data_IF_803248768911
#
_entry.id   IF_803248768911
#
_cell.length_a   1.000
_cell.length_b   1.000
_cell.length_c   1.000
_cell.angle_alpha   90.00
_cell.angle_beta   90.00
_cell.angle_gamma   90.00
#
_symmetry.space_group_name_H-M   'P 1'
#
loop_
_entity.id
_entity.type
_entity.pdbx_description
1 polymer ?
2 non-polymer ?
3 non-polymer ?
4 water ?
#
# COMPACT_ATOMS: atom_id res chain seq x y z
N UNK A 8 6.80 -15.88 1.89
CA UNK A 8 7.08 -14.44 1.80
C UNK A 8 7.72 -13.99 3.16
N UNK A 9 9.02 -14.39 3.37
CA UNK A 9 9.73 -14.06 4.63
C UNK A 9 10.05 -12.57 4.75
N UNK A 10 10.39 -11.86 3.66
CA UNK A 10 10.61 -10.42 3.75
C UNK A 10 9.27 -9.75 4.13
N UNK A 11 9.29 -8.66 4.91
CA UNK A 11 8.02 -7.99 5.25
C UNK A 11 7.32 -7.43 4.02
N UNK A 12 5.98 -7.56 3.97
CA UNK A 12 5.16 -7.03 2.88
C UNK A 12 4.27 -5.93 3.46
N UNK A 13 4.53 -4.66 3.06
CA UNK A 13 3.75 -3.53 3.59
C UNK A 13 2.29 -3.66 3.11
N UNK A 14 1.35 -3.56 4.05
CA UNK A 14 -0.10 -3.72 3.82
C UNK A 14 -0.86 -2.39 4.07
N UNK A 15 -0.26 -1.48 4.87
CA UNK A 15 -0.81 -0.15 5.15
C UNK A 15 0.32 0.85 5.06
N UNK A 16 0.16 1.88 4.21
CA UNK A 16 1.13 2.93 4.01
C UNK A 16 0.90 4.14 4.95
N UNK A 17 1.95 4.85 5.44
CA UNK A 17 1.72 6.11 6.22
C UNK A 17 1.07 7.14 5.31
N UNK A 18 0.24 8.02 5.85
CA UNK A 18 -0.47 8.99 4.99
C UNK A 18 -0.01 10.42 5.24
N UNK A 19 0.09 11.20 4.13
CA UNK A 19 0.46 12.60 4.13
C UNK A 19 -0.57 13.34 4.99
N UNK A 20 -0.09 14.17 5.90
CA UNK A 20 -0.91 14.90 6.87
C UNK A 20 -0.48 16.31 7.11
N UNK A 21 -1.42 17.10 7.65
CA UNK A 21 -1.19 18.46 8.12
C UNK A 21 -1.51 18.50 9.60
N UNK A 22 -0.82 19.35 10.36
CA UNK A 22 -1.01 19.50 11.81
C UNK A 22 -0.67 20.91 12.25
N UNK A 23 -1.24 21.35 13.38
CA UNK A 23 -0.94 22.69 13.93
C UNK A 23 0.23 22.56 14.93
N UNK A 24 1.04 23.63 15.05
CA UNK A 24 2.18 23.66 15.96
C UNK A 24 1.68 23.40 17.40
N UNK A 25 2.37 22.50 18.10
CA UNK A 25 2.05 22.14 19.48
C UNK A 25 1.13 20.95 19.64
N UNK A 26 0.52 20.47 18.54
CA UNK A 26 -0.38 19.32 18.53
C UNK A 26 0.44 18.00 18.53
N UNK A 27 -0.27 16.87 18.62
CA UNK A 27 0.35 15.56 18.55
C UNK A 27 0.02 14.94 17.20
N UNK A 28 0.98 14.22 16.60
CA UNK A 28 0.84 13.59 15.28
C UNK A 28 1.27 12.14 15.33
N UNK A 29 0.55 11.26 14.63
CA UNK A 29 0.95 9.86 14.53
C UNK A 29 0.94 9.38 13.08
N UNK A 30 1.91 8.53 12.72
CA UNK A 30 2.05 7.90 11.40
C UNK A 30 1.98 6.42 11.65
N UNK A 31 1.30 5.66 10.77
CA UNK A 31 1.17 4.24 10.99
C UNK A 31 1.58 3.49 9.72
N UNK A 32 2.17 2.33 9.91
CA UNK A 32 2.57 1.47 8.81
C UNK A 32 2.39 0.04 9.25
N UNK A 33 1.79 -0.79 8.40
CA UNK A 33 1.56 -2.20 8.71
C UNK A 33 2.18 -3.09 7.67
N UNK A 34 2.60 -4.29 8.09
CA UNK A 34 3.23 -5.29 7.21
C UNK A 34 2.90 -6.70 7.66
N UNK A 35 3.11 -7.66 6.79
CA UNK A 35 2.88 -9.07 7.04
C UNK A 35 4.08 -9.88 6.58
N UNK A 36 4.27 -11.02 7.23
CA UNK A 36 5.33 -11.96 6.87
C UNK A 36 4.86 -13.37 7.11
N UNK A 37 5.36 -14.30 6.28
CA UNK A 37 5.07 -15.71 6.50
C UNK A 37 6.09 -16.26 7.51
N UNK A 38 7.06 -15.41 7.92
CA UNK A 38 8.16 -15.80 8.81
C UNK A 38 8.09 -15.12 10.19
N UNK A 39 8.12 -15.94 11.26
CA UNK A 39 8.18 -15.45 12.63
C UNK A 39 9.69 -15.34 12.97
N UNK A 40 10.29 -14.25 12.45
CA UNK A 40 11.69 -13.85 12.58
C UNK A 40 11.81 -12.52 13.31
N UNK A 41 12.92 -12.19 14.04
CA UNK A 41 12.99 -10.88 14.72
C UNK A 41 12.80 -9.72 13.75
N UNK A 42 11.88 -8.88 14.14
CA UNK A 42 11.49 -7.73 13.35
C UNK A 42 12.08 -6.42 13.92
N UNK A 43 12.38 -5.49 13.01
CA UNK A 43 12.92 -4.17 13.28
C UNK A 43 11.99 -3.14 12.61
N UNK A 44 11.63 -2.10 13.34
CA UNK A 44 10.78 -0.99 12.90
C UNK A 44 11.56 0.27 13.07
N UNK A 45 11.70 1.01 11.99
CA UNK A 45 12.43 2.26 11.98
C UNK A 45 11.65 3.31 11.27
N UNK A 46 11.79 4.57 11.71
CA UNK A 46 11.18 5.72 11.05
C UNK A 46 12.26 6.76 10.73
N UNK A 47 12.12 7.41 9.59
CA UNK A 47 13.07 8.42 9.12
C UNK A 47 12.30 9.67 8.74
N UNK A 48 12.96 10.83 8.81
CA UNK A 48 12.37 12.10 8.42
C UNK A 48 13.39 12.72 7.48
N UNK A 49 13.00 12.97 6.23
CA UNK A 49 13.87 13.51 5.17
C UNK A 49 15.15 12.64 5.02
N UNK A 50 14.98 11.31 4.85
CA UNK A 50 16.00 10.25 4.67
C UNK A 50 16.96 10.10 5.88
N UNK A 51 16.68 10.81 6.99
CA UNK A 51 17.51 10.73 8.20
C UNK A 51 16.79 9.93 9.27
N UNK A 52 17.50 8.97 9.88
CA UNK A 52 16.98 8.09 10.92
C UNK A 52 16.53 8.87 12.16
N UNK A 53 15.38 8.44 12.72
CA UNK A 53 14.83 8.98 13.96
C UNK A 53 15.20 8.01 15.05
N UNK A 54 16.42 8.17 15.55
CA UNK A 54 17.04 7.30 16.54
C UNK A 54 16.25 7.23 17.84
N UNK A 55 15.70 8.36 18.33
CA UNK A 55 14.99 8.36 19.61
C UNK A 55 13.49 8.51 19.42
N UNK A 56 12.99 7.99 18.31
CA UNK A 56 11.57 8.05 17.99
C UNK A 56 10.72 7.28 19.00
N UNK A 57 9.60 7.89 19.39
CA UNK A 57 8.62 7.21 20.23
C UNK A 57 7.77 6.32 19.31
N UNK A 58 7.80 5.01 19.53
CA UNK A 58 7.05 4.07 18.68
C UNK A 58 6.16 3.17 19.48
N UNK A 59 5.06 2.73 18.87
CA UNK A 59 4.16 1.70 19.39
C UNK A 59 4.14 0.63 18.33
N UNK A 60 4.86 -0.48 18.59
CA UNK A 60 5.05 -1.59 17.66
C UNK A 60 4.22 -2.77 18.12
N UNK A 61 3.56 -3.40 17.16
CA UNK A 61 2.64 -4.49 17.42
C UNK A 61 2.96 -5.67 16.53
N UNK A 62 2.94 -6.84 17.11
CA UNK A 62 3.14 -8.09 16.40
C UNK A 62 2.04 -9.07 16.75
N UNK A 63 1.23 -9.47 15.77
CA UNK A 63 0.22 -10.50 16.00
C UNK A 63 0.74 -11.75 15.33
N UNK A 64 1.34 -12.64 16.12
CA UNK A 64 1.98 -13.82 15.61
C UNK A 64 0.98 -14.96 15.49
N UNK A 65 0.98 -15.63 14.31
CA UNK A 65 0.09 -16.78 14.03
C UNK A 65 -1.40 -16.38 14.31
N UNK A 66 -1.80 -15.24 13.72
CA UNK A 66 -3.12 -14.65 13.85
C UNK A 66 -4.19 -15.65 13.48
N UNK A 67 -5.20 -15.81 14.38
CA UNK A 67 -6.34 -16.73 14.21
C UNK A 67 -5.89 -18.20 14.10
N UNK A 68 -4.69 -18.50 14.59
CA UNK A 68 -4.12 -19.85 14.55
C UNK A 68 -3.49 -20.20 13.20
N UNK A 69 -3.41 -19.21 12.31
CA UNK A 69 -2.82 -19.36 10.97
C UNK A 69 -1.32 -19.29 10.97
N UNK A 70 -0.73 -19.16 9.79
CA UNK A 70 0.73 -19.12 9.61
C UNK A 70 1.19 -17.74 9.16
N UNK A 71 0.35 -16.72 9.38
CA UNK A 71 0.67 -15.36 9.02
C UNK A 71 1.03 -14.57 10.26
N UNK A 72 2.14 -13.79 10.14
CA UNK A 72 2.60 -12.80 11.14
C UNK A 72 2.17 -11.41 10.66
N UNK A 73 1.50 -10.63 11.54
CA UNK A 73 0.97 -9.32 11.18
C UNK A 73 1.60 -8.26 12.07
N UNK A 74 2.02 -7.13 11.48
CA UNK A 74 2.73 -6.12 12.26
C UNK A 74 2.23 -4.74 11.99
N UNK A 75 2.26 -3.89 13.01
CA UNK A 75 1.92 -2.48 12.88
C UNK A 75 2.94 -1.68 13.67
N UNK A 76 3.41 -0.58 13.12
CA UNK A 76 4.32 0.33 13.84
C UNK A 76 3.68 1.70 13.78
N UNK A 77 3.56 2.33 14.95
CA UNK A 77 2.99 3.68 15.04
C UNK A 77 4.08 4.65 15.51
N UNK A 78 4.41 5.63 14.68
CA UNK A 78 5.36 6.68 15.06
C UNK A 78 4.58 7.76 15.85
N UNK A 79 5.03 8.10 17.06
CA UNK A 79 4.36 9.10 17.88
C UNK A 79 5.15 10.40 17.94
N UNK A 80 4.55 11.50 17.47
CA UNK A 80 5.17 12.81 17.51
C UNK A 80 4.37 13.67 18.46
N UNK A 81 5.01 14.25 19.47
CA UNK A 81 4.28 15.07 20.44
C UNK A 81 4.76 16.49 20.41
N UNK A 82 3.82 17.45 20.65
CA UNK A 82 4.08 18.89 20.71
C UNK A 82 4.93 19.31 19.49
N UNK A 83 4.40 19.05 18.27
CA UNK A 83 5.11 19.26 17.00
C UNK A 83 5.54 20.72 16.85
N UNK A 84 6.76 20.88 16.32
CA UNK A 84 7.37 22.17 16.03
C UNK A 84 7.45 22.36 14.50
N UNK A 85 7.77 23.57 14.03
CA UNK A 85 7.87 23.79 12.58
C UNK A 85 9.00 22.91 12.01
N UNK A 86 10.01 22.57 12.84
CA UNK A 86 11.11 21.68 12.48
C UNK A 86 10.62 20.22 12.29
N UNK A 87 9.40 19.87 12.78
CA UNK A 87 8.82 18.52 12.62
C UNK A 87 8.37 18.29 11.17
N UNK A 88 8.20 19.36 10.36
CA UNK A 88 7.80 19.29 8.96
C UNK A 88 8.85 18.52 8.14
N UNK A 89 8.38 17.68 7.23
CA UNK A 89 9.23 16.90 6.36
C UNK A 89 8.57 15.64 5.85
N UNK A 90 9.32 14.84 5.09
CA UNK A 90 8.80 13.58 4.56
C UNK A 90 9.18 12.44 5.49
N UNK A 91 8.19 11.76 6.06
CA UNK A 91 8.38 10.64 6.98
C UNK A 91 8.30 9.32 6.24
N UNK A 92 9.16 8.37 6.64
CA UNK A 92 9.21 7.08 6.00
C UNK A 92 9.42 5.99 7.02
N UNK A 93 8.79 4.85 6.79
CA UNK A 93 8.91 3.69 7.66
C UNK A 93 9.73 2.63 6.96
N UNK A 94 10.64 2.01 7.70
CA UNK A 94 11.44 0.90 7.21
C UNK A 94 11.15 -0.26 8.14
N UNK A 95 10.62 -1.36 7.57
CA UNK A 95 10.28 -2.57 8.35
C UNK A 95 11.20 -3.66 7.87
N UNK A 96 11.94 -4.32 8.77
CA UNK A 96 12.86 -5.32 8.26
C UNK A 96 13.08 -6.47 9.21
N UNK A 97 13.52 -7.57 8.61
CA UNK A 97 13.95 -8.79 9.28
C UNK A 97 15.26 -9.17 8.58
N UNK A 98 15.95 -10.23 8.97
CA UNK A 98 17.25 -10.49 8.35
C UNK A 98 17.12 -10.92 6.87
N UNK A 99 15.89 -11.13 6.36
CA UNK A 99 15.67 -11.48 4.94
C UNK A 99 15.61 -10.24 4.07
N UNK A 100 15.26 -9.11 4.66
CA UNK A 100 15.21 -7.89 3.87
C UNK A 100 14.41 -6.80 4.53
N UNK A 101 14.52 -5.60 3.95
CA UNK A 101 13.87 -4.38 4.38
C UNK A 101 12.86 -3.89 3.39
N UNK A 102 11.71 -3.47 3.90
CA UNK A 102 10.64 -2.89 3.10
C UNK A 102 10.49 -1.45 3.51
N UNK A 103 10.52 -0.58 2.51
CA UNK A 103 10.45 0.88 2.63
C UNK A 103 9.08 1.37 2.25
N UNK A 104 8.43 2.10 3.16
CA UNK A 104 7.11 2.65 2.91
C UNK A 104 7.20 3.81 1.92
N UNK A 105 6.03 4.34 1.48
CA UNK A 105 5.99 5.58 0.71
C UNK A 105 6.40 6.71 1.66
N UNK A 106 6.87 7.82 1.11
CA UNK A 106 7.22 8.98 1.93
C UNK A 106 5.93 9.74 2.20
N UNK A 107 5.59 9.93 3.46
CA UNK A 107 4.38 10.67 3.85
C UNK A 107 4.78 12.05 4.32
N UNK A 108 4.30 13.08 3.65
CA UNK A 108 4.68 14.43 4.02
C UNK A 108 3.90 14.94 5.23
N UNK A 109 4.59 15.62 6.15
CA UNK A 109 3.95 16.28 7.28
C UNK A 109 4.09 17.78 7.13
N UNK A 110 2.96 18.50 7.08
CA UNK A 110 2.98 19.96 7.00
C UNK A 110 2.62 20.53 8.39
N UNK A 111 3.41 21.48 8.89
CA UNK A 111 3.17 22.11 10.19
C UNK A 111 2.80 23.57 9.97
N UNK A 112 1.63 23.98 10.49
CA UNK A 112 1.13 25.35 10.36
C UNK A 112 1.04 26.04 11.71
N UNK B 1 -5.97 2.70 9.41
CA UNK B 1 -5.95 1.51 10.10
C UNK B 1 -4.75 0.62 10.12
N UNK B 2 -4.89 -0.51 10.81
CA UNK B 2 -3.76 -1.43 10.89
C UNK B 2 -4.17 -2.76 11.48
N UNK B 3 -3.20 -3.58 11.89
CA UNK B 3 -3.52 -4.91 12.42
C UNK B 3 -3.88 -4.91 13.90
N UNK B 4 -3.49 -3.85 14.65
CA UNK B 4 -3.79 -3.74 16.09
C UNK B 4 -5.29 -3.97 16.31
N UNK B 5 -6.15 -3.29 15.55
CA UNK B 5 -7.60 -3.41 15.65
C UNK B 5 -8.16 -4.06 14.40
N UNK B 6 -7.28 -4.57 13.52
CA UNK B 6 -7.63 -5.24 12.24
C UNK B 6 -8.68 -4.37 11.51
N UNK B 7 -8.34 -3.07 11.35
CA UNK B 7 -9.25 -2.06 10.82
C UNK B 7 -8.70 -1.29 9.60
N UNK B 8 -8.29 -2.00 8.53
CA UNK B 8 -7.97 -1.32 7.28
C UNK B 8 -8.92 -1.92 6.21
N UNK B 9 -10.27 -1.75 6.31
CA UNK B 9 -11.14 -2.41 5.34
C UNK B 9 -11.09 -1.77 3.96
N UNK B 10 -10.85 -0.44 3.87
CA UNK B 10 -10.75 0.25 2.58
C UNK B 10 -9.55 -0.37 1.86
N UNK B 11 -9.60 -0.55 0.52
CA UNK B 11 -8.43 -1.13 -0.15
C UNK B 11 -7.23 -0.22 -0.01
N UNK B 12 -6.07 -0.81 0.27
CA UNK B 12 -4.79 -0.11 0.43
C UNK B 12 -3.92 -0.48 -0.76
N UNK B 13 -3.71 0.43 -1.74
CA UNK B 13 -2.87 0.08 -2.90
C UNK B 13 -1.44 -0.19 -2.44
N UNK B 14 -0.89 -1.36 -2.84
CA UNK B 14 0.43 -1.86 -2.47
C UNK B 14 1.38 -1.93 -3.66
N UNK B 15 0.83 -2.00 -4.88
CA UNK B 15 1.59 -2.02 -6.12
C UNK B 15 0.90 -1.06 -7.08
N UNK B 16 1.64 -0.06 -7.56
CA UNK B 16 1.12 0.95 -8.47
C UNK B 16 1.35 0.53 -9.91
N UNK B 17 0.42 0.91 -10.83
CA UNK B 17 0.65 0.65 -12.25
C UNK B 17 1.82 1.51 -12.70
N UNK B 18 2.58 1.03 -13.67
CA UNK B 18 3.76 1.77 -14.06
C UNK B 18 3.65 2.32 -15.47
N UNK B 19 4.16 3.55 -15.65
CA UNK B 19 4.22 4.24 -16.93
C UNK B 19 5.05 3.36 -17.87
N UNK B 20 4.52 3.13 -19.07
CA UNK B 20 5.12 2.25 -20.06
C UNK B 20 5.07 2.82 -21.47
N UNK B 21 5.92 2.25 -22.32
CA UNK B 21 5.92 2.47 -23.75
C UNK B 21 5.69 1.12 -24.42
N UNK B 22 5.01 1.12 -25.57
CA UNK B 22 4.71 -0.09 -26.32
C UNK B 22 4.64 0.22 -27.81
N UNK B 23 4.87 -0.80 -28.67
CA UNK B 23 4.82 -0.64 -30.13
C UNK B 23 3.39 -0.97 -30.57
N UNK B 24 2.91 -0.31 -31.63
CA UNK B 24 1.58 -0.54 -32.19
C UNK B 24 1.43 -2.01 -32.57
N UNK B 25 0.31 -2.61 -32.17
CA UNK B 25 0.01 -4.01 -32.46
C UNK B 25 0.43 -5.00 -31.39
N UNK B 26 1.21 -4.55 -30.41
CA UNK B 26 1.68 -5.38 -29.31
C UNK B 26 0.60 -5.53 -28.23
N UNK B 27 0.88 -6.35 -27.21
CA UNK B 27 -0.02 -6.51 -26.07
C UNK B 27 0.58 -5.77 -24.89
N UNK B 28 -0.28 -5.07 -24.12
CA UNK B 28 0.14 -4.28 -22.96
C UNK B 28 -0.67 -4.68 -21.73
N UNK B 29 0.00 -4.79 -20.58
CA UNK B 29 -0.70 -5.07 -19.34
C UNK B 29 -0.29 -4.07 -18.27
N UNK B 30 -1.25 -3.65 -17.45
CA UNK B 30 -1.08 -2.77 -16.31
C UNK B 30 -1.49 -3.56 -15.09
N UNK B 31 -0.76 -3.49 -14.01
CA UNK B 31 -1.07 -4.26 -12.81
C UNK B 31 -1.18 -3.31 -11.64
N UNK B 32 -2.12 -3.60 -10.76
CA UNK B 32 -2.30 -2.85 -9.55
C UNK B 32 -2.72 -3.82 -8.46
N UNK B 33 -2.05 -3.75 -7.29
CA UNK B 33 -2.36 -4.61 -6.16
C UNK B 33 -2.79 -3.79 -4.96
N UNK B 34 -3.60 -4.42 -4.10
CA UNK B 34 -4.11 -3.80 -2.90
C UNK B 34 -4.30 -4.85 -1.79
N UNK B 35 -4.43 -4.36 -0.56
CA UNK B 35 -4.65 -5.17 0.62
C UNK B 35 -5.81 -4.63 1.38
N UNK B 36 -6.42 -5.47 2.19
CA UNK B 36 -7.55 -5.09 3.04
C UNK B 36 -7.65 -6.05 4.16
N UNK B 37 -8.27 -5.62 5.27
CA UNK B 37 -8.58 -6.45 6.43
C UNK B 37 -10.02 -6.98 6.34
N UNK B 38 -10.77 -6.53 5.32
CA UNK B 38 -12.16 -6.93 5.10
C UNK B 38 -12.33 -7.84 3.91
N UNK B 39 -13.10 -8.90 4.12
CA UNK B 39 -13.56 -9.76 3.08
C UNK B 39 -14.96 -9.27 2.67
N UNK B 40 -14.99 -8.28 1.77
CA UNK B 40 -16.20 -7.68 1.23
C UNK B 40 -16.17 -7.68 -0.30
N UNK B 41 -17.34 -7.72 -1.00
CA UNK B 41 -17.29 -7.71 -2.46
C UNK B 41 -16.39 -6.59 -2.97
N UNK B 42 -15.45 -6.99 -3.82
CA UNK B 42 -14.52 -5.99 -4.36
C UNK B 42 -14.88 -5.72 -5.83
N UNK B 43 -14.49 -4.55 -6.25
CA UNK B 43 -14.72 -4.03 -7.57
C UNK B 43 -13.38 -3.53 -8.06
N UNK B 44 -13.02 -3.91 -9.29
CA UNK B 44 -11.80 -3.50 -9.96
C UNK B 44 -12.20 -2.83 -11.22
N UNK B 45 -11.73 -1.60 -11.40
CA UNK B 45 -12.05 -0.79 -12.57
C UNK B 45 -10.82 -0.14 -13.09
N UNK B 46 -10.76 0.04 -14.41
CA UNK B 46 -9.67 0.75 -15.05
C UNK B 46 -10.23 1.87 -15.92
N UNK B 47 -9.53 3.00 -15.94
CA UNK B 47 -9.92 4.18 -16.70
C UNK B 47 -8.77 4.63 -17.56
N UNK B 48 -9.09 5.29 -18.67
CA UNK B 48 -8.07 5.83 -19.57
C UNK B 48 -8.50 7.27 -19.80
N UNK B 49 -7.62 8.24 -19.42
CA UNK B 49 -7.87 9.68 -19.55
C UNK B 49 -9.21 10.09 -18.88
N UNK B 50 -9.32 9.79 -17.57
CA UNK B 50 -10.42 10.10 -16.67
C UNK B 50 -11.78 9.46 -17.13
N UNK B 51 -11.76 8.49 -18.08
CA UNK B 51 -12.97 7.81 -18.57
C UNK B 51 -12.91 6.29 -18.36
N UNK B 52 -14.02 5.69 -17.84
CA UNK B 52 -14.14 4.27 -17.55
C UNK B 52 -13.96 3.40 -18.79
N UNK B 53 -13.25 2.26 -18.65
CA UNK B 53 -13.03 1.27 -19.71
C UNK B 53 -14.04 0.15 -19.45
N UNK B 54 -15.26 0.35 -19.95
CA UNK B 54 -16.44 -0.48 -19.73
C UNK B 54 -16.24 -1.95 -20.10
N UNK B 55 -15.60 -2.25 -21.25
CA UNK B 55 -15.46 -3.64 -21.68
C UNK B 55 -14.03 -4.13 -21.53
N UNK B 56 -13.32 -3.59 -20.55
CA UNK B 56 -11.93 -3.93 -20.31
C UNK B 56 -11.75 -5.41 -19.97
N UNK B 57 -10.74 -6.02 -20.60
CA UNK B 57 -10.34 -7.39 -20.26
C UNK B 57 -9.48 -7.31 -19.00
N UNK B 58 -9.93 -7.99 -17.94
CA UNK B 58 -9.18 -7.99 -16.67
C UNK B 58 -8.91 -9.38 -16.15
N UNK B 59 -7.82 -9.50 -15.41
CA UNK B 59 -7.48 -10.69 -14.63
C UNK B 59 -7.37 -10.23 -13.20
N UNK B 60 -8.40 -10.55 -12.41
CA UNK B 60 -8.56 -10.14 -11.02
C UNK B 60 -8.34 -11.32 -10.10
N UNK B 61 -7.60 -11.05 -9.03
CA UNK B 61 -7.17 -12.04 -8.06
C UNK B 61 -7.48 -11.60 -6.68
N UNK B 62 -7.98 -12.52 -5.86
CA UNK B 62 -8.27 -12.26 -4.47
C UNK B 62 -7.74 -13.41 -3.61
N UNK B 63 -6.76 -13.12 -2.73
CA UNK B 63 -6.24 -14.11 -1.79
C UNK B 63 -6.83 -13.74 -0.44
N UNK B 64 -7.90 -14.45 -0.06
CA UNK B 64 -8.61 -14.16 1.15
C UNK B 64 -8.00 -14.95 2.32
N UNK B 65 -7.77 -14.24 3.45
CA UNK B 65 -7.22 -14.83 4.68
C UNK B 65 -5.91 -15.61 4.37
N UNK B 66 -4.98 -14.91 3.67
CA UNK B 66 -3.68 -15.42 3.26
C UNK B 66 -2.92 -16.06 4.44
N UNK B 67 -2.47 -17.31 4.25
CA UNK B 67 -1.75 -18.14 5.23
C UNK B 67 -2.59 -18.39 6.51
N UNK B 68 -3.90 -18.24 6.41
CA UNK B 68 -4.80 -18.42 7.56
C UNK B 68 -4.93 -17.19 8.44
N UNK B 69 -4.31 -16.10 8.02
CA UNK B 69 -4.33 -14.83 8.72
C UNK B 69 -5.56 -13.97 8.45
N UNK B 70 -5.46 -12.70 8.82
CA UNK B 70 -6.53 -11.72 8.70
C UNK B 70 -6.32 -10.75 7.55
N UNK B 71 -5.40 -11.03 6.65
CA UNK B 71 -5.11 -10.16 5.52
C UNK B 71 -5.77 -10.64 4.23
N UNK B 72 -6.31 -9.73 3.42
CA UNK B 72 -6.81 -9.98 2.05
C UNK B 72 -5.86 -9.29 1.10
N UNK B 73 -5.47 -10.01 0.04
CA UNK B 73 -4.55 -9.52 -0.98
C UNK B 73 -5.24 -9.54 -2.32
N UNK B 74 -5.09 -8.48 -3.10
CA UNK B 74 -5.76 -8.41 -4.40
C UNK B 74 -4.84 -7.91 -5.46
N UNK B 75 -5.02 -8.40 -6.67
CA UNK B 75 -4.29 -7.92 -7.84
C UNK B 75 -5.28 -7.82 -8.97
N UNK B 76 -5.22 -6.72 -9.74
CA UNK B 76 -6.03 -6.59 -10.95
C UNK B 76 -5.05 -6.32 -12.08
N UNK B 77 -5.16 -7.08 -13.14
CA UNK B 77 -4.34 -6.92 -14.33
C UNK B 77 -5.22 -6.47 -15.49
N UNK B 78 -4.97 -5.26 -16.02
CA UNK B 78 -5.67 -4.77 -17.19
C UNK B 78 -4.99 -5.33 -18.41
N UNK B 79 -5.75 -6.02 -19.30
CA UNK B 79 -5.15 -6.60 -20.50
C UNK B 79 -5.54 -5.81 -21.75
N UNK B 80 -4.53 -5.24 -22.43
CA UNK B 80 -4.73 -4.50 -23.67
C UNK B 80 -4.11 -5.30 -24.78
N UNK B 81 -4.88 -5.65 -25.80
CA UNK B 81 -4.35 -6.45 -26.88
C UNK B 81 -4.35 -5.67 -28.18
N UNK B 82 -3.34 -5.92 -29.04
CA UNK B 82 -3.17 -5.31 -30.35
C UNK B 82 -3.38 -3.76 -30.24
N UNK B 83 -2.58 -3.11 -29.35
CA UNK B 83 -2.67 -1.67 -29.00
C UNK B 83 -2.50 -0.76 -30.25
N UNK B 84 -3.43 0.21 -30.39
CA UNK B 84 -3.47 1.20 -31.47
C UNK B 84 -2.93 2.55 -30.96
N UNK B 85 -2.69 3.52 -31.86
CA UNK B 85 -2.21 4.84 -31.41
C UNK B 85 -3.27 5.48 -30.48
N UNK B 86 -4.55 5.14 -30.66
CA UNK B 86 -5.67 5.60 -29.82
C UNK B 86 -5.58 5.00 -28.40
N UNK B 87 -4.78 3.92 -28.18
CA UNK B 87 -4.59 3.30 -26.86
C UNK B 87 -3.74 4.19 -25.94
N UNK B 88 -3.00 5.16 -26.50
CA UNK B 88 -2.15 6.10 -25.76
C UNK B 88 -3.01 6.95 -24.82
N UNK B 89 -2.51 7.15 -23.60
CA UNK B 89 -3.18 7.95 -22.59
C UNK B 89 -2.77 7.59 -21.18
N UNK B 90 -3.37 8.25 -20.20
CA UNK B 90 -3.07 7.98 -18.80
C UNK B 90 -4.07 6.95 -18.26
N UNK B 91 -3.57 5.79 -17.82
CA UNK B 91 -4.38 4.71 -17.27
C UNK B 91 -4.40 4.79 -15.76
N UNK B 92 -5.55 4.48 -15.18
CA UNK B 92 -5.72 4.53 -13.74
C UNK B 92 -6.58 3.36 -13.28
N UNK B 93 -6.24 2.83 -12.13
CA UNK B 93 -6.97 1.75 -11.51
C UNK B 93 -7.75 2.29 -10.35
N UNK B 94 -9.01 1.86 -10.25
CA UNK B 94 -9.86 2.18 -9.12
C UNK B 94 -10.25 0.86 -8.48
N UNK B 95 -9.89 0.67 -7.21
CA UNK B 95 -10.21 -0.57 -6.48
C UNK B 95 -11.16 -0.17 -5.38
N UNK B 96 -12.32 -0.82 -5.28
CA UNK B 96 -13.23 -0.40 -4.23
C UNK B 96 -14.07 -1.53 -3.67
N UNK B 97 -14.59 -1.29 -2.49
CA UNK B 97 -15.56 -2.11 -1.78
C UNK B 97 -16.52 -1.12 -1.14
N UNK B 98 -17.45 -1.53 -0.28
CA UNK B 98 -18.42 -0.58 0.29
C UNK B 98 -17.80 0.34 1.37
N UNK B 99 -16.55 0.10 1.78
CA UNK B 99 -15.89 0.98 2.76
C UNK B 99 -15.22 2.19 2.06
N UNK B 100 -14.87 2.05 0.78
CA UNK B 100 -14.25 3.12 0.01
C UNK B 100 -13.59 2.73 -1.29
N UNK B 101 -13.21 3.73 -2.09
CA UNK B 101 -12.48 3.57 -3.35
C UNK B 101 -11.07 4.10 -3.25
N UNK B 102 -10.13 3.35 -3.78
CA UNK B 102 -8.73 3.76 -3.82
C UNK B 102 -8.32 3.89 -5.26
N UNK B 103 -7.74 5.02 -5.57
CA UNK B 103 -7.30 5.46 -6.90
C UNK B 103 -5.81 5.37 -7.04
N UNK B 104 -5.35 4.59 -8.02
CA UNK B 104 -3.92 4.42 -8.28
C UNK B 104 -3.33 5.70 -8.86
N UNK B 105 -1.98 5.72 -9.02
CA UNK B 105 -1.32 6.80 -9.72
C UNK B 105 -1.72 6.67 -11.18
N UNK B 106 -1.63 7.74 -11.95
CA UNK B 106 -1.96 7.67 -13.38
C UNK B 106 -0.70 7.17 -14.07
N UNK B 107 -0.81 6.04 -14.77
CA UNK B 107 0.32 5.47 -15.49
C UNK B 107 0.16 5.78 -16.95
N UNK B 108 1.12 6.50 -17.51
CA UNK B 108 1.02 6.89 -18.90
C UNK B 108 1.44 5.76 -19.83
N UNK B 109 0.68 5.57 -20.91
CA UNK B 109 1.02 4.61 -21.95
C UNK B 109 1.38 5.36 -23.21
N UNK B 110 2.61 5.17 -23.72
CA UNK B 110 3.04 5.79 -24.96
C UNK B 110 3.02 4.70 -26.06
N UNK B 111 2.42 5.01 -27.23
CA UNK B 111 2.32 4.07 -28.35
C UNK B 111 3.16 4.62 -29.50
N UNK B 112 4.12 3.80 -29.98
CA UNK B 112 5.01 4.19 -31.08
C UNK B 112 4.83 3.27 -32.28
X LIG C 1 7.01 -6.39 19.09
X LIG C 1 6.95 -6.44 17.62
X LIG C 1 5.69 -6.12 19.65
X LIG C 1 7.93 -5.30 19.47
X LIG C 1 7.54 -7.67 19.61
X LIG D 1 -0.45 7.49 8.82
X LIG E 1 12.93 13.01 1.96
X LIG F 1 17.76 -8.56 -1.67
X LIG G 1 -2.88 -14.85 -23.17
X LIG G 1 -2.57 -13.69 -24.01
X LIG G 1 -3.96 -14.53 -22.21
X LIG G 1 -1.65 -15.21 -22.43
X LIG G 1 -3.29 -15.96 -24.03
X LIG H 1 2.19 -2.03 -14.72
#
# INVERSE_FOLDING_TARGET
>A
XGFVCDDFPKPQITVQPETQSAIKGSDVSFTCSAASSSDSPMTFAWKKDNEALQDAEMENYAHLRAQGGELMEYTTILRLRNVEFTSEGKYQCVISNHFGSSYSVKAKLTIN
>B
XGFVCDDFPKPQITVQPETQSAIKGSDVSFTCSAASSSDSPMTFAWKKDNEALQDAEMENYAHLRAQGGELMEYTTILRLRNVEFTSEGKYQCVISNHFGSSYSVKAKLTIN
>C hetero
1 SO4 S O1 O2 O3 O4
>D hetero
1 CL CL
>E hetero
1 CL CL
>F hetero
1 CL CL
>G hetero
1 SO4 S O1 O2 O3 O4
>H hetero
1 CL CL
#
